data_IF_717071899663
#
_entry.id   IF_717071899663
#
_cell.length_a   1.000
_cell.length_b   1.000
_cell.length_c   1.000
_cell.angle_alpha   90.00
_cell.angle_beta   90.00
_cell.angle_gamma   90.00
#
_symmetry.space_group_name_H-M   'P 1'
#
loop_
_entity.id
_entity.type
_entity.pdbx_description
1 polymer ?
#
# COMPACT_ATOMS: atom_id res chain seq x y z
N UNK A 1 -28.50 18.54 44.59
CA UNK A 1 -27.51 17.76 44.20
C UNK A 1 -27.80 16.69 42.81
N UNK A 2 -28.96 15.84 43.34
CA UNK A 2 -29.67 15.33 42.55
C UNK A 2 -29.97 15.83 40.86
N UNK A 3 -31.15 17.15 41.15
CA UNK A 3 -31.48 17.81 39.84
C UNK A 3 -30.22 18.22 38.85
N UNK A 4 -29.37 18.29 39.19
CA UNK A 4 -27.88 18.78 39.08
C UNK A 4 -27.18 17.62 38.16
N UNK A 5 -27.28 16.48 38.82
CA UNK A 5 -27.14 15.31 38.33
C UNK A 5 -27.90 14.87 37.11
N UNK A 6 -29.02 14.99 37.60
CA UNK A 6 -29.81 14.50 36.08
C UNK A 6 -29.81 15.55 34.50
N UNK A 7 -30.02 16.85 35.00
CA UNK A 7 -29.42 17.84 34.15
C UNK A 7 -28.24 17.28 33.10
N UNK A 8 -26.90 16.78 33.92
CA UNK A 8 -25.97 17.05 33.53
C UNK A 8 -25.64 15.83 32.85
N UNK A 9 -26.67 14.76 32.87
CA UNK A 9 -27.22 13.35 32.20
C UNK A 9 -27.79 13.68 31.29
N UNK A 10 -28.54 14.24 31.27
CA UNK A 10 -29.21 14.81 29.75
C UNK A 10 -28.56 15.47 28.65
N UNK A 11 -27.92 16.73 29.30
CA UNK A 11 -26.79 17.25 28.49
C UNK A 11 -25.89 16.21 28.14
N UNK A 12 -24.99 15.41 28.55
CA UNK A 12 -23.80 14.32 28.20
C UNK A 12 -24.30 13.65 27.63
N UNK A 13 -25.64 13.09 27.68
CA UNK A 13 -26.45 12.21 26.47
C UNK A 13 -26.19 12.21 25.01
N UNK A 14 -26.78 14.03 24.77
CA UNK A 14 -27.14 15.00 23.93
C UNK A 14 -25.68 15.41 23.14
N UNK A 15 -24.66 15.61 23.85
CA UNK A 15 -23.49 15.68 23.27
C UNK A 15 -22.63 14.24 23.10
N UNK A 16 -23.00 13.08 23.69
CA UNK A 16 -22.28 12.04 22.94
C UNK A 16 -22.78 11.50 22.22
N UNK A 17 -23.71 11.72 21.61
CA UNK A 17 -24.91 11.68 20.55
C UNK A 17 -24.33 12.26 19.25
N UNK A 18 -24.15 13.35 19.37
CA UNK A 18 -24.16 14.57 18.23
C UNK A 18 -21.95 13.85 18.00
N UNK A 19 -21.04 14.06 19.03
CA UNK A 19 -19.61 13.19 18.80
C UNK A 19 -19.47 11.60 18.05
N UNK A 20 -21.14 10.99 18.51
CA UNK A 20 -21.00 9.72 17.79
C UNK A 20 -21.25 9.81 16.59
N UNK A 21 -21.78 10.87 15.84
CA UNK A 21 -22.62 10.94 14.91
C UNK A 21 -21.39 11.81 13.95
N UNK A 22 -20.52 12.64 14.44
CA UNK A 22 -19.42 13.61 13.99
C UNK A 22 -18.37 12.08 14.01
N UNK A 23 -18.06 11.41 14.53
CA UNK A 23 -17.32 10.13 14.46
C UNK A 23 -17.85 9.42 13.24
N UNK A 24 -19.07 9.34 13.15
CA UNK A 24 -19.28 7.88 12.12
C UNK A 24 -19.35 8.63 11.04
N UNK A 25 -19.45 9.97 10.27
CA UNK A 25 -19.18 10.55 9.52
C UNK A 25 -17.97 10.59 9.08
N UNK A 26 -16.91 11.06 10.26
CA UNK A 26 -15.61 11.12 9.93
C UNK A 26 -14.46 9.25 9.64
N UNK A 27 -15.15 8.86 9.86
CA UNK A 27 -15.12 6.76 9.74
C UNK A 27 -15.06 6.83 8.36
N UNK A 28 -16.74 7.56 8.07
CA UNK A 28 -17.54 6.87 6.78
C UNK A 28 -16.18 7.55 5.79
N UNK A 29 -16.22 9.51 5.78
CA UNK A 29 -15.55 9.77 4.82
C UNK A 29 -13.72 8.96 4.83
N UNK A 30 -13.30 8.79 5.80
CA UNK A 30 -12.04 8.13 5.92
C UNK A 30 -11.91 7.07 5.24
N UNK A 31 -12.60 6.07 5.03
CA UNK A 31 -13.03 5.10 4.13
C UNK A 31 -12.78 5.16 2.45
N UNK A 32 -13.59 6.09 2.32
CA UNK A 32 -13.89 6.87 0.96
C UNK A 32 -12.61 6.84 0.16
N UNK A 33 -12.23 7.73 0.97
CA UNK A 33 -10.70 8.25 0.84
C UNK A 33 -9.47 6.92 0.69
N UNK A 34 -9.44 6.27 1.54
CA UNK A 34 -8.78 5.55 2.03
C UNK A 34 -8.76 4.31 0.52
N UNK A 35 -10.38 3.93 0.10
CA UNK A 35 -10.51 3.03 -0.65
C UNK A 35 -9.93 3.35 -2.54
N UNK A 36 -10.36 4.72 -2.27
CA UNK A 36 -9.52 5.49 -3.74
C UNK A 36 -8.25 4.97 -3.77
N UNK A 37 -7.49 5.40 -2.52
CA UNK A 37 -6.03 5.86 -2.85
C UNK A 37 -5.33 4.49 -2.96
N UNK A 38 -5.94 2.96 -2.64
CA UNK A 38 -5.73 1.97 -2.69
C UNK A 38 -5.93 1.32 -4.24
N UNK A 39 -6.95 1.75 -4.49
CA UNK A 39 -6.95 1.66 -6.04
C UNK A 39 -6.14 2.02 -6.91
N UNK A 40 -5.74 3.02 -6.82
CA UNK A 40 -4.96 3.78 -7.58
C UNK A 40 -3.84 3.60 -7.19
N UNK A 41 -2.60 3.16 -6.18
CA UNK A 41 -2.05 2.26 -5.66
C UNK A 41 -1.84 1.36 -6.67
N UNK A 42 -2.67 0.39 -6.84
CA UNK A 42 -2.96 -0.81 -7.05
C UNK A 42 -2.73 -0.55 -8.90
N UNK A 43 -3.28 0.24 -9.29
CA UNK A 43 -3.02 0.49 -10.66
C UNK A 43 -1.59 1.28 -10.77
N UNK A 44 -1.19 1.84 -10.25
CA UNK A 44 0.09 2.22 -10.50
C UNK A 44 1.41 1.27 -9.97
N UNK A 45 1.24 0.25 -9.07
CA UNK A 45 2.50 -0.99 -8.93
C UNK A 45 2.10 -2.31 -10.24
N UNK A 46 0.68 -2.63 -10.77
CA UNK A 46 0.46 -3.23 -11.93
C UNK A 46 0.86 -2.49 -13.26
N UNK A 47 0.79 -1.18 -13.60
CA UNK A 47 1.55 -0.40 -14.76
C UNK A 47 3.13 -0.24 -14.82
N UNK A 48 3.33 -0.41 -13.46
CA UNK A 48 4.95 -0.72 -13.11
C UNK A 48 5.71 -1.75 -13.38
N UNK A 49 4.57 -2.87 -12.73
CA UNK A 49 5.19 -4.33 -13.16
C UNK A 49 4.97 -4.45 -14.78
N UNK A 50 3.82 -3.91 -15.13
CA UNK A 50 4.22 -4.12 -16.64
C UNK A 50 4.93 -3.41 -17.61
N UNK A 51 5.50 -2.94 -17.17
CA UNK A 51 6.89 -2.11 -17.48
C UNK A 51 8.19 -2.38 -17.52
N UNK A 52 8.19 -3.33 -16.11
CA UNK A 52 9.54 -3.92 -16.20
C UNK A 52 9.51 -5.37 -16.83
N UNK A 53 7.97 -6.16 -16.76
CA UNK A 53 8.11 -7.34 -17.99
C UNK A 53 8.69 -6.73 -19.62
N UNK A 54 8.13 -5.83 -19.99
CA UNK A 54 8.77 -5.23 -21.28
C UNK A 54 9.94 -4.79 -21.22
N UNK A 55 10.27 -4.30 -20.11
CA UNK A 55 12.13 -4.38 -20.28
C UNK A 55 13.19 -5.22 -19.77
N UNK A 56 12.38 -6.17 -19.24
CA UNK A 56 12.81 -7.82 -19.06
C UNK A 56 12.68 -8.34 -20.21
N UNK A 57 12.42 -8.59 -20.96
CA UNK A 57 11.92 -9.13 -22.59
C UNK A 57 12.90 -8.44 -23.00
N UNK A 58 13.37 -6.77 -23.46
CA UNK A 58 14.17 -6.61 -24.30
C UNK A 58 15.87 -7.06 -23.48
N UNK A 59 15.90 -6.58 -22.43
CA UNK A 59 17.36 -6.58 -21.59
C UNK A 59 17.53 -8.34 -21.81
N UNK A 60 16.57 -9.52 -21.59
CA UNK A 60 17.22 -10.35 -21.24
C UNK A 60 16.98 -11.95 -22.54
N UNK A 61 16.51 -11.13 -23.81
CA UNK A 61 16.11 -11.80 -24.96
C UNK A 61 17.88 -12.48 -25.32
N UNK A 62 18.62 -12.06 -25.20
CA UNK A 62 19.77 -12.69 -25.11
C UNK A 62 20.83 -13.58 -24.60
N UNK A 63 20.51 -14.21 -23.46
CA UNK A 63 20.60 -14.88 -21.91
C UNK A 63 19.80 -16.04 -22.60
N UNK A 64 20.81 -17.18 -22.55
CA UNK A 64 21.03 -18.45 -22.63
C UNK A 64 20.00 -18.91 -21.31
N UNK A 65 18.76 -19.76 -21.72
CA UNK A 65 18.08 -20.21 -20.31
C UNK A 65 17.19 -19.70 -19.66
N UNK A 66 17.09 -17.76 -20.15
CA UNK A 66 15.84 -16.81 -19.58
C UNK A 66 14.48 -16.87 -20.13
N UNK A 67 13.34 -16.89 -19.32
CA UNK A 67 11.97 -17.01 -19.72
C UNK A 67 11.29 -15.72 -18.92
N UNK A 68 11.02 -14.83 -19.24
CA UNK A 68 10.49 -13.79 -18.90
C UNK A 68 9.62 -14.04 -17.41
N UNK A 69 9.99 -13.51 -16.43
CA UNK A 69 8.61 -13.58 -14.93
C UNK A 69 9.38 -15.10 -14.35
N UNK A 70 10.28 -15.72 -14.80
CA UNK A 70 10.90 -16.77 -14.03
C UNK A 70 12.30 -16.88 -13.60
N UNK A 71 12.35 -17.39 -12.51
CA UNK A 71 14.04 -17.63 -12.14
C UNK A 71 15.27 -18.76 -13.22
N UNK A 72 15.88 -18.18 -14.19
CA UNK A 72 16.55 -19.50 -14.85
C UNK A 72 15.32 -20.48 -15.23
N UNK A 73 14.04 -20.25 -15.27
CA UNK A 73 12.98 -21.32 -15.99
C UNK A 73 12.28 -21.98 -14.45
N UNK A 74 12.72 -21.65 -13.25
CA UNK A 74 11.52 -21.96 -11.63
C UNK A 74 10.86 -20.54 -11.63
N UNK A 75 9.96 -21.16 -10.88
CA UNK A 75 8.72 -20.32 -10.64
C UNK A 75 9.88 -19.95 -9.30
N UNK A 76 9.53 -18.42 -9.17
CA UNK A 76 10.36 -17.79 -7.94
C UNK A 76 9.50 -18.17 -6.48
N UNK A 77 8.36 -18.65 -6.65
CA UNK A 77 7.60 -18.98 -5.27
C UNK A 77 7.01 -20.43 -5.90
N UNK A 78 7.88 -21.75 -4.90
CA UNK A 78 7.80 -22.92 -4.83
C UNK A 78 6.57 -23.96 -3.85
N UNK A 79 6.65 -22.78 -2.86
CA UNK A 79 5.48 -23.30 -1.96
C UNK A 79 3.75 -22.97 -1.90
N UNK A 80 3.82 -21.82 -3.18
CA UNK A 80 2.45 -21.16 -3.00
C UNK A 80 1.35 -21.70 -4.62
N UNK A 81 0.54 -21.76 -4.30
CA UNK A 81 -0.46 -22.01 -5.70
C UNK A 81 -0.34 -21.00 -7.20
N UNK A 82 0.01 -21.92 -8.41
CA UNK A 82 0.29 -20.79 -9.17
C UNK A 82 -0.56 -19.38 -9.23
N UNK A 83 -1.97 -19.67 -9.05
CA UNK A 83 -2.58 -18.43 -9.46
C UNK A 83 -3.12 -17.56 -7.79
N UNK A 84 -1.97 -17.13 -7.35
CA UNK A 84 -1.96 -16.54 -6.27
C UNK A 84 -0.85 -15.45 -6.39
N UNK A 85 -1.64 -13.79 -6.56
CA UNK A 85 -1.14 -12.81 -6.27
C UNK A 85 -0.40 -12.51 -5.15
N UNK A 86 1.29 -12.42 -5.08
CA UNK A 86 2.03 -11.94 -4.45
C UNK A 86 2.41 -10.59 -4.72
N UNK A 87 1.66 -9.35 -3.52
CA UNK A 87 2.25 -8.25 -3.10
C UNK A 87 3.81 -8.04 -3.19
N UNK A 88 4.24 -7.16 -4.98
CA UNK A 88 5.60 -7.20 -5.11
C UNK A 88 6.22 -6.08 -3.53
N UNK A 89 8.01 -6.49 -3.03
CA UNK A 89 7.77 -5.82 -1.99
C UNK A 89 8.43 -4.22 -2.26
N UNK A 90 8.42 -3.54 -1.31
CA UNK A 90 8.45 -1.93 -1.75
C UNK A 90 10.15 -1.59 -2.60
N UNK A 91 11.14 -2.44 -2.58
CA UNK A 91 12.85 -2.38 -2.73
C UNK A 91 12.17 -2.43 -3.93
N UNK A 92 11.23 -3.64 -4.69
CA UNK A 92 11.24 -4.36 -5.94
C UNK A 92 10.45 -2.98 -6.84
N UNK A 93 9.57 -2.48 -6.50
CA UNK A 93 9.15 -1.12 -7.20
C UNK A 93 10.25 0.35 -7.08
N UNK A 94 11.61 -0.36 -6.74
CA UNK A 94 11.70 1.26 -6.45
C UNK A 94 13.41 0.34 -7.17
N UNK A 95 13.44 -0.46 -8.03
CA UNK A 95 14.99 -1.33 -8.35
C UNK A 95 15.25 -0.11 -9.66
N UNK A 96 14.55 0.76 -10.51
CA UNK A 96 15.44 2.15 -10.92
C UNK A 96 15.26 3.18 -10.69
N UNK A 97 15.75 3.60 -9.46
CA UNK A 97 15.42 4.82 -8.33
C UNK A 97 16.99 4.63 -8.38
N UNK A 98 17.83 5.77 -8.39
CA UNK A 98 19.00 6.21 -7.60
C UNK A 98 18.78 5.84 -6.09
N UNK A 99 20.08 5.40 -5.90
CA UNK A 99 20.31 5.34 -4.50
C UNK A 99 19.62 6.87 -3.28
N UNK A 100 20.04 7.78 -4.01
CA UNK A 100 20.39 8.88 -3.73
C UNK A 100 18.34 9.66 -3.26
N UNK A 101 17.41 8.74 -4.07
CA UNK A 101 16.15 9.55 -4.31
C UNK A 101 15.41 8.44 -3.82
N UNK A 102 15.82 7.51 -3.08
CA UNK A 102 15.04 6.36 -2.02
C UNK A 102 14.58 6.89 -1.03
N UNK A 103 13.05 7.50 -0.80
CA UNK A 103 12.79 7.61 0.11
C UNK A 103 13.31 6.78 1.72
N UNK A 104 14.02 6.33 1.83
CA UNK A 104 14.32 5.71 3.04
C UNK A 104 15.05 6.90 4.29
N UNK A 105 14.05 6.80 5.41
CA UNK A 105 14.61 7.92 6.14
C UNK A 105 15.70 8.20 6.41
N UNK A 106 15.96 9.89 7.41
CA UNK A 106 16.90 10.51 6.80
C UNK A 106 18.17 10.14 7.19
N UNK A 107 18.36 8.84 8.04
CA UNK A 107 19.89 7.84 8.28
C UNK A 107 20.41 7.70 7.28
N UNK A 108 20.16 7.52 5.91
CA UNK A 108 20.63 6.82 5.01
C UNK A 108 21.84 7.83 4.26
N UNK A 109 21.61 9.11 4.25
CA UNK A 109 22.31 10.38 3.61
C UNK A 109 23.45 10.70 4.27
N UNK A 110 24.31 9.90 4.89
CA UNK A 110 25.66 10.23 6.05
C UNK A 110 26.38 9.49 5.99
N UNK A 111 26.46 8.39 4.57
CA UNK A 111 27.62 7.41 4.58
C UNK A 111 28.24 7.81 3.69
N UNK A 112 27.96 9.06 2.89
CA UNK A 112 29.23 9.04 1.48
C UNK A 112 29.86 10.39 1.95
#
# INVERSE_FOLDING_TARGET
YLAINLYAMRTYHGIWLEKFKENLANRGNELIIRTLIHAENDRNILRFLKEVRTLEEDVMKDFPYWETGTYLGEPIFKTLPEDTYVRPRPADCFAFMSYTDIPLGPTAHHWY
#
